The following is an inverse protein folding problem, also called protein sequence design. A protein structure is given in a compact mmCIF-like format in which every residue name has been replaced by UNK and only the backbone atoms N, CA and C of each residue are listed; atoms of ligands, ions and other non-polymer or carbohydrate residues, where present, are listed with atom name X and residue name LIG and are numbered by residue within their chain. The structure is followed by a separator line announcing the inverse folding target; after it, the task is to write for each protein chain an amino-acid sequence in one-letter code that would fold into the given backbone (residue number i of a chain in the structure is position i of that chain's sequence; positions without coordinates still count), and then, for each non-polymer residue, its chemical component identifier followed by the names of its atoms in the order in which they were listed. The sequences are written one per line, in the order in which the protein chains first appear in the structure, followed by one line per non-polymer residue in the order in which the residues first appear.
data_IF_779064250702
#
_entry.id   IF_779064250702
#
_cell.length_a   1.000
_cell.length_b   1.000
_cell.length_c   1.000
_cell.angle_alpha   90.00
_cell.angle_beta   90.00
_cell.angle_gamma   90.00
#
_symmetry.space_group_name_H-M   'P 1'
#
loop_
_entity.id
_entity.type
_entity.pdbx_description
1 polymer ?
#
# COMPACT_ATOMS: atom_id res chain seq x y z
N UNK A 1 14.88 24.33 -1.43
CA UNK A 1 13.70 23.77 -2.66
C UNK A 1 14.17 22.82 -2.86
N UNK A 2 13.38 21.22 -2.24
CA UNK A 2 13.26 20.17 -2.56
C UNK A 2 12.73 19.89 -3.87
N UNK A 3 13.08 19.78 -5.08
CA UNK A 3 13.03 19.84 -6.37
C UNK A 3 11.65 17.92 -6.22
N UNK A 4 10.68 19.06 -6.51
CA UNK A 4 9.65 17.84 -6.28
C UNK A 4 9.41 17.29 -7.88
N UNK A 5 10.46 16.18 -8.07
CA UNK A 5 10.34 15.53 -8.89
C UNK A 5 9.26 14.73 -9.35
N UNK A 6 9.09 14.63 -10.51
CA UNK A 6 8.05 14.15 -11.27
C UNK A 6 7.91 12.87 -10.72
N UNK A 7 6.74 11.68 -10.74
CA UNK A 7 6.79 10.77 -10.63
C UNK A 7 5.74 10.11 -11.57
N UNK A 8 4.85 10.12 -11.47
CA UNK A 8 3.91 10.10 -12.74
C UNK A 8 3.36 10.83 -13.49
N UNK A 9 3.11 10.50 -14.48
CA UNK A 9 1.87 11.47 -15.35
C UNK A 9 0.95 10.93 -15.91
N UNK A 10 -0.50 11.15 -15.66
CA UNK A 10 -1.74 10.80 -16.34
C UNK A 10 -2.16 11.45 -17.36
N UNK A 11 -2.80 10.86 -18.66
CA UNK A 11 -3.01 11.98 -19.63
C UNK A 11 -4.68 11.31 -20.54
N UNK A 12 -5.30 11.90 -20.14
CA UNK A 12 -6.67 11.71 -20.58
C UNK A 12 -7.28 9.98 -19.50
N UNK A 13 -6.83 9.57 -18.59
CA UNK A 13 -6.77 8.12 -18.32
C UNK A 13 -8.46 7.98 -17.93
N UNK A 14 -9.04 6.82 -18.52
CA UNK A 14 -10.79 6.60 -18.49
C UNK A 14 -10.66 5.03 -18.19
N UNK A 15 -10.93 4.35 -17.26
CA UNK A 15 -11.39 3.08 -17.12
C UNK A 15 -13.05 2.73 -17.12
N UNK A 16 -13.26 1.79 -17.68
CA UNK A 16 -14.73 1.48 -18.13
C UNK A 16 -14.81 0.04 -17.21
N UNK A 17 -15.92 0.15 -17.11
CA UNK A 17 -16.49 -1.18 -16.44
C UNK A 17 -17.98 -1.74 -16.84
N UNK A 18 -17.98 -2.64 -17.87
CA UNK A 18 -19.61 -2.99 -18.16
C UNK A 18 -20.06 -1.56 -19.02
N UNK A 19 -18.99 -0.87 -19.74
CA UNK A 19 -19.46 0.00 -20.61
C UNK A 19 -19.52 1.35 -19.61
N UNK A 20 -19.58 1.59 -18.62
CA UNK A 20 -19.79 2.78 -17.49
C UNK A 20 -18.15 3.39 -17.29
N UNK A 21 -18.20 4.39 -17.47
CA UNK A 21 -16.90 4.63 -16.98
C UNK A 21 -16.54 4.89 -14.79
N UNK A 22 -15.78 4.35 -14.53
CA UNK A 22 -15.99 4.08 -13.17
C UNK A 22 -14.50 5.07 -12.72
N UNK A 23 -13.78 5.69 -13.82
CA UNK A 23 -12.72 6.35 -13.51
C UNK A 23 -12.95 7.55 -14.78
N UNK A 24 -12.27 8.73 -14.60
CA UNK A 24 -11.69 10.28 -15.74
C UNK A 24 -13.03 10.32 -16.66
N UNK A 25 -12.64 11.17 -17.67
CA UNK A 25 -11.23 11.50 -18.39
C UNK A 25 -10.51 12.17 -17.09
N UNK A 26 -9.08 11.71 -16.63
CA UNK A 26 -8.27 12.61 -15.68
C UNK A 26 -6.65 12.42 -16.18
N UNK A 27 -6.34 13.49 -15.42
CA UNK A 27 -5.32 14.17 -16.13
C UNK A 27 -4.22 14.79 -14.99
N UNK A 28 -3.55 14.07 -14.49
CA UNK A 28 -2.44 14.33 -13.06
C UNK A 28 -1.13 14.15 -13.13
N UNK A 29 -0.63 15.27 -12.75
CA UNK A 29 0.81 14.68 -12.21
C UNK A 29 1.02 14.38 -10.81
N UNK A 30 1.54 12.82 -10.66
CA UNK A 30 2.36 12.87 -9.13
C UNK A 30 3.12 13.09 -8.48
N UNK A 31 3.58 14.13 -8.56
CA UNK A 31 4.90 14.41 -7.67
C UNK A 31 5.92 13.41 -6.77
N UNK A 32 7.22 13.45 -6.76
CA UNK A 32 7.73 12.61 -6.59
C UNK A 32 8.26 13.06 -4.55
N UNK A 33 7.93 11.91 -3.95
CA UNK A 33 8.24 11.71 -2.05
C UNK A 33 7.06 11.71 -1.30
N UNK A 34 7.39 11.83 -0.15
CA UNK A 34 6.23 12.52 0.68
C UNK A 34 4.87 11.12 0.78
N UNK A 35 3.99 11.91 1.35
CA UNK A 35 2.51 12.28 1.27
C UNK A 35 1.78 12.01 0.07
N UNK A 36 0.80 11.84 -0.63
CA UNK A 36 0.16 11.83 -1.38
C UNK A 36 -1.22 11.23 -0.75
N UNK A 37 -2.29 12.04 -0.25
CA UNK A 37 -3.59 11.65 -0.03
C UNK A 37 -4.79 11.70 -1.29
N UNK A 38 -5.52 10.70 -1.69
CA UNK A 38 -6.69 11.35 -2.57
C UNK A 38 -7.75 10.89 -1.66
N UNK A 39 -8.80 12.44 -1.70
CA UNK A 39 -9.40 12.50 -1.16
C UNK A 39 -11.11 12.14 -1.70
N UNK A 40 -12.25 11.93 -1.14
CA UNK A 40 -13.12 11.44 -2.28
C UNK A 40 -14.56 10.61 -1.62
N UNK A 41 -15.74 11.16 -2.13
CA UNK A 41 -16.29 10.14 -1.55
C UNK A 41 -16.67 8.35 -2.02
N UNK A 42 -17.25 7.63 -1.99
CA UNK A 42 -17.08 6.25 -1.63
C UNK A 42 -17.78 6.17 -3.46
N UNK A 43 -17.47 5.57 -4.16
CA UNK A 43 -17.89 5.53 -5.29
C UNK A 43 -16.96 6.05 -6.70
N UNK A 44 -16.16 7.52 -5.87
CA UNK A 44 -15.60 8.46 -6.91
C UNK A 44 -14.39 7.59 -7.93
N UNK A 45 -14.01 6.88 -7.66
CA UNK A 45 -12.85 5.94 -8.24
C UNK A 45 -11.38 6.49 -8.18
N UNK A 46 -11.74 6.10 -6.74
CA UNK A 46 -10.38 6.26 -5.56
C UNK A 46 -9.30 4.83 -5.73
N UNK A 47 -10.19 3.81 -5.52
CA UNK A 47 -9.38 2.26 -5.59
C UNK A 47 -9.35 2.27 -7.13
N UNK A 48 -9.96 2.47 -7.94
CA UNK A 48 -9.66 2.39 -9.43
C UNK A 48 -8.25 3.32 -9.44
N UNK A 49 -7.90 4.67 -9.49
CA UNK A 49 -7.11 5.29 -9.27
C UNK A 49 -6.15 4.55 -9.16
N UNK A 50 -6.22 4.41 -7.79
CA UNK A 50 -4.48 3.69 -7.18
C UNK A 50 -4.02 2.10 -7.89
N UNK A 51 -5.11 1.82 -8.38
CA UNK A 51 -5.09 0.19 -9.28
C UNK A 51 -5.12 0.09 -10.30
N UNK A 52 -4.69 1.46 -11.20
CA UNK A 52 -4.35 2.15 -12.34
C UNK A 52 -2.74 2.19 -12.01
N UNK A 53 -2.69 3.00 -11.23
CA UNK A 53 -1.39 3.91 -10.60
C UNK A 53 -0.61 2.66 -10.77
N UNK A 54 -1.01 1.54 -9.85
CA UNK A 54 -0.25 0.61 -9.05
C UNK A 54 -0.02 -0.87 -10.74
N UNK A 55 -0.57 -0.34 -11.58
CA UNK A 55 -0.84 -1.15 -12.36
C UNK A 55 -1.93 -2.47 -12.97
N UNK A 56 -2.43 -2.57 -11.61
CA UNK A 56 -3.22 -4.08 -12.00
C UNK A 56 -4.47 -3.60 -12.72
N UNK A 57 -5.28 -2.41 -12.64
CA UNK A 57 -6.23 -2.11 -13.53
C UNK A 57 -5.56 -1.36 -14.91
N UNK A 58 -6.32 -1.92 -15.84
CA UNK A 58 -5.76 -1.94 -17.59
C UNK A 58 -6.91 -0.38 -17.60
N UNK A 59 -6.02 0.33 -18.73
CA UNK A 59 -6.56 1.49 -19.33
C UNK A 59 -7.63 1.18 -20.14
N UNK A 60 -8.79 1.85 -20.31
CA UNK A 60 -9.45 1.70 -21.27
C UNK A 60 -8.97 2.65 -22.74
N UNK A 61 -8.87 4.40 -21.89
CA UNK A 61 -8.67 5.34 -23.07
C UNK A 61 -6.92 5.72 -21.93
N UNK A 62 -6.29 6.58 -22.78
CA UNK A 62 -5.38 7.43 -22.24
C UNK A 62 -4.06 7.05 -22.00
N UNK A 63 -2.94 7.43 -20.90
CA UNK A 63 -1.78 6.52 -20.92
C UNK A 63 -1.42 6.78 -19.05
N UNK A 64 -0.81 5.87 -18.85
CA UNK A 64 0.11 6.65 -17.39
C UNK A 64 1.54 6.03 -17.53
N UNK A 65 2.61 7.28 -18.06
CA UNK A 65 4.24 7.61 -18.06
C UNK A 65 4.73 7.72 -16.32
N UNK A 66 5.88 6.92 -16.61
CA UNK A 66 6.76 7.05 -15.09
C UNK A 66 8.00 7.56 -15.87
N UNK A 67 8.47 8.52 -14.50
CA UNK A 67 9.76 9.07 -15.09
C UNK A 67 10.87 7.76 -14.90
N UNK A 68 10.95 6.64 -14.33
CA UNK A 68 11.59 5.39 -14.27
C UNK A 68 10.80 4.45 -15.38
N UNK A 69 11.75 3.61 -15.58
CA UNK A 69 11.11 2.05 -16.54
C UNK A 69 10.03 1.65 -15.59
N UNK A 70 8.66 0.80 -16.56
CA UNK A 70 7.80 0.65 -15.67
C UNK A 70 8.38 -1.01 -14.99
N UNK A 71 8.74 -1.51 -15.32
CA UNK A 71 9.58 -2.86 -14.52
C UNK A 71 10.01 -2.04 -13.30
N UNK A 72 10.99 -1.38 -13.29
CA UNK A 72 11.18 -0.70 -12.01
C UNK A 72 10.30 -0.70 -10.99
N UNK A 73 9.43 0.37 -11.23
CA UNK A 73 8.55 0.97 -10.81
C UNK A 73 7.90 -0.04 -10.34
N UNK A 74 7.63 -1.32 -10.45
CA UNK A 74 6.48 -2.43 -10.62
C UNK A 74 6.89 -3.24 -9.10
N UNK A 75 8.63 -3.66 -9.74
CA UNK A 75 9.29 -4.01 -8.55
C UNK A 75 9.25 -3.01 -7.01
N UNK A 76 9.61 -1.88 -7.16
CA UNK A 76 9.34 -1.01 -5.87
C UNK A 76 8.05 -0.89 -5.28
N UNK A 77 7.31 -1.29 -5.77
CA UNK A 77 5.85 -1.29 -5.52
C UNK A 77 5.28 -1.87 -4.63
N UNK A 78 4.46 -1.75 -3.43
CA UNK A 78 3.32 -2.44 -2.29
C UNK A 78 1.87 -2.08 -3.01
N UNK A 79 0.84 -2.55 -2.70
CA UNK A 79 -0.76 -2.84 -2.29
C UNK A 79 -1.00 -2.94 -1.20
N UNK A 80 -1.86 -2.34 -0.38
CA UNK A 80 -2.65 -3.16 0.69
C UNK A 80 -3.81 -2.41 0.70
N UNK A 81 -5.05 -3.46 0.42
CA UNK A 81 -5.82 -3.69 0.01
C UNK A 81 -6.87 -3.03 1.15
N UNK A 82 -8.17 -2.51 1.07
CA UNK A 82 -9.47 -1.64 2.29
C UNK A 82 -9.39 -3.13 3.20
N UNK A 83 -9.79 -4.37 2.55
CA UNK A 83 -10.01 -5.70 3.09
C UNK A 83 -8.38 -6.59 3.11
N UNK A 84 -8.11 -6.64 4.23
CA UNK A 84 -6.83 -7.47 4.02
C UNK A 84 -6.71 -8.92 3.64
N UNK A 85 -6.41 -9.08 2.41
CA UNK A 85 -6.25 -10.74 2.18
C UNK A 85 -5.14 -11.34 3.04
N UNK A 86 -5.53 -12.30 4.23
CA UNK A 86 -4.26 -13.04 4.61
C UNK A 86 -4.04 -14.27 4.18
N UNK A 87 -2.65 -14.82 3.83
CA UNK A 87 -2.59 -16.03 3.82
C UNK A 87 -3.13 -17.05 4.81
N UNK A 88 -3.31 -18.15 4.35
CA UNK A 88 -3.96 -19.17 4.95
C UNK A 88 -2.74 -20.03 6.05
N UNK A 89 -2.01 -19.17 6.54
CA UNK A 89 -0.55 -19.15 7.05
C UNK A 89 -0.67 -18.50 8.38
N UNK A 90 0.72 -19.27 9.22
CA UNK A 90 0.70 -18.09 10.41
C UNK A 90 1.06 -16.73 10.57
N UNK A 91 1.16 -15.58 11.49
CA UNK A 91 1.58 -14.51 11.56
C UNK A 91 3.14 -14.81 10.94
N UNK A 92 4.08 -15.24 11.63
CA UNK A 92 5.36 -15.67 10.65
C UNK A 92 5.28 -15.82 9.25
N UNK A 93 4.93 -16.72 9.03
CA UNK A 93 4.99 -17.27 7.33
C UNK A 93 4.11 -15.90 6.55
N UNK A 94 3.24 -15.72 6.87
CA UNK A 94 2.99 -13.86 6.11
C UNK A 94 3.66 -12.85 5.79
N UNK A 95 4.67 -12.62 7.06
CA UNK A 95 5.76 -11.89 7.42
C UNK A 95 6.96 -12.12 6.47
N UNK A 96 7.23 -13.79 6.89
CA UNK A 96 8.37 -14.48 6.11
C UNK A 96 8.10 -14.59 4.36
N UNK A 97 7.17 -14.51 3.68
CA UNK A 97 6.95 -14.67 2.63
C UNK A 97 7.33 -13.84 1.58
N UNK A 98 6.88 -12.60 1.76
CA UNK A 98 7.73 -11.63 0.68
C UNK A 98 8.75 -11.35 0.49
N UNK A 99 10.10 -12.00 1.76
CA UNK A 99 11.04 -11.75 1.63
C UNK A 99 11.60 -13.51 1.17
N UNK A 100 11.26 -14.41 1.71
CA UNK A 100 11.34 -15.75 0.48
C UNK A 100 11.66 -15.40 -0.65
N UNK A 101 10.02 -14.69 -1.39
CA UNK A 101 10.44 -14.52 -3.01
C UNK A 101 11.92 -13.87 -3.33
N UNK A 102 11.85 -13.03 -2.59
CA UNK A 102 13.35 -12.78 -2.93
C UNK A 102 14.68 -13.26 -2.54
N UNK A 103 14.40 -14.12 -2.24
CA UNK A 103 15.33 -15.12 -1.98
C UNK A 103 16.95 -15.17 -0.78
N UNK A 104 16.15 -14.36 0.32
CA UNK A 104 17.22 -13.67 1.29
C UNK A 104 17.20 -14.88 2.24
N UNK A 105 18.40 -15.09 2.83
CA UNK A 105 18.94 -16.15 3.78
C UNK A 105 17.93 -16.23 5.25
N UNK A 106 17.84 -17.27 5.52
CA UNK A 106 17.14 -17.84 7.04
C UNK A 106 17.40 -17.00 7.78
N UNK A 107 18.14 -16.72 8.23
CA UNK A 107 19.02 -15.83 9.59
C UNK A 107 18.36 -14.44 9.38
N UNK A 108 18.39 -13.67 7.64
CA UNK A 108 17.84 -12.01 8.08
C UNK A 108 16.16 -12.26 7.59
N UNK A 109 15.56 -13.13 7.44
CA UNK A 109 14.53 -13.18 7.30
C UNK A 109 14.17 -13.67 8.72
N UNK A 110 14.48 -14.25 9.35
CA UNK A 110 13.88 -14.65 11.03
C UNK A 110 14.21 -13.14 11.52
N UNK A 111 15.09 -12.50 11.43
CA UNK A 111 15.62 -10.54 12.13
C UNK A 111 14.55 -9.96 11.72
N UNK A 112 13.63 -9.95 10.86
CA UNK A 112 13.37 -8.87 9.78
C UNK A 112 11.76 -9.67 10.30
N UNK A 113 11.65 -10.71 10.45
CA UNK A 113 10.07 -11.07 10.90
C UNK A 113 9.91 -10.61 12.07
N UNK A 114 10.92 -10.61 12.97
CA UNK A 114 10.83 -10.22 14.64
C UNK A 114 10.75 -9.15 15.10
N UNK A 115 11.42 -8.14 14.22
CA UNK A 115 11.55 -6.75 13.94
C UNK A 115 10.33 -5.97 13.42
N UNK A 116 9.84 -6.67 12.58
CA UNK A 116 8.18 -6.32 12.23
C UNK A 116 7.30 -6.55 13.04
N UNK A 117 7.22 -8.33 13.66
CA UNK A 117 6.09 -8.33 14.75
C UNK A 117 6.21 -7.71 15.59
N UNK A 118 7.36 -7.70 15.96
CA UNK A 118 7.32 -6.14 17.21
C UNK A 118 7.02 -5.03 17.10
N UNK A 119 7.25 -4.82 16.07
CA UNK A 119 6.59 -3.14 15.40
C UNK A 119 5.00 -3.02 15.27
N UNK A 120 4.75 -4.08 14.70
CA UNK A 120 2.92 -4.08 14.88
C UNK A 120 2.34 -5.01 16.26
N UNK A 121 3.31 -4.93 16.93
CA UNK A 121 2.65 -5.92 18.11
C UNK A 121 2.18 -7.00 18.28
N UNK A 122 2.48 -8.05 17.37
CA UNK A 122 2.01 -9.63 17.34
C UNK A 122 3.05 -10.23 17.66
N UNK A 123 4.03 -9.91 18.78
CA UNK A 123 4.88 -11.11 18.48
C UNK A 123 4.75 -12.19 19.46
N UNK A 124 3.84 -11.84 20.21
CA UNK A 124 2.87 -13.35 20.97
C UNK A 124 2.61 -14.26 20.17
N UNK A 125 1.59 -14.10 18.66
CA UNK A 125 1.36 -13.78 17.75
C UNK A 125 1.78 -14.54 16.43
N UNK A 126 3.07 -14.67 16.67
CA UNK A 126 3.86 -15.42 15.42
C UNK A 126 3.17 -16.80 15.39
N UNK A 127 2.56 -17.56 15.83
CA UNK A 127 2.64 -18.94 15.69
C UNK A 127 1.06 -19.41 15.12
N UNK A 128 0.35 -18.27 15.36
CA UNK A 128 -1.41 -18.08 15.58
C UNK A 128 -1.42 -17.91 13.66
N UNK A 129 -2.15 -18.50 13.23
CA UNK A 129 -3.10 -18.97 11.71
C UNK A 129 -3.37 -17.42 11.87
N UNK A 130 -3.12 -16.60 10.92
CA UNK A 130 -3.58 -14.94 10.50
C UNK A 130 -4.76 -14.78 10.27
N UNK A 131 -5.67 -15.42 9.54
CA UNK A 131 -6.66 -15.07 9.57
C UNK A 131 -7.93 -15.73 11.05
N UNK A 132 -7.15 -15.96 12.08
CA UNK A 132 -7.70 -15.77 13.70
C UNK A 132 -7.37 -14.43 13.90
N UNK A 133 -6.55 -13.69 13.49
CA UNK A 133 -6.58 -12.25 13.96
C UNK A 133 -8.16 -11.38 13.77
N UNK A 134 -8.08 -10.44 14.99
CA UNK A 134 -9.17 -9.30 14.36
C UNK A 134 -8.56 -8.21 13.35
N UNK A 135 -9.67 -7.54 12.53
CA UNK A 135 -9.39 -6.63 12.02
C UNK A 135 -8.06 -6.08 11.71
N UNK A 136 -8.04 -5.02 13.03
CA UNK A 136 -7.12 -4.36 13.35
C UNK A 136 -5.73 -5.31 12.86
N UNK A 137 -6.06 -6.08 14.27
CA UNK A 137 -3.86 -6.78 13.36
C UNK A 137 -3.95 -7.39 12.03
N UNK A 138 -5.20 -7.77 11.55
CA UNK A 138 -4.83 -8.25 10.07
C UNK A 138 -4.80 -7.07 9.16
N UNK A 139 -5.03 -5.46 9.51
CA UNK A 139 -4.90 -4.82 9.19
C UNK A 139 -2.93 -4.34 8.83
N UNK A 140 -3.03 -4.81 10.68
CA UNK A 140 -1.07 -4.27 10.49
C UNK A 140 -0.36 -5.25 10.37
N UNK A 141 -0.77 -6.34 10.01
CA UNK A 141 -0.07 -7.43 9.42
C UNK A 141 -0.07 -7.70 7.72
N UNK A 142 -0.83 -6.69 7.14
CA UNK A 142 -0.58 -6.19 5.99
C UNK A 142 -0.02 -5.81 5.69
N UNK A 143 0.02 -4.36 6.15
CA UNK A 143 0.57 -3.10 6.35
C UNK A 143 2.15 -3.28 6.56
N UNK A 144 2.72 -4.55 7.56
CA UNK A 144 3.70 -4.87 7.72
C UNK A 144 4.45 -5.58 6.68
N UNK A 145 4.05 -6.62 6.09
CA UNK A 145 4.16 -7.90 4.92
C UNK A 145 3.92 -6.99 3.77
N UNK A 146 3.64 -5.28 3.81
CA UNK A 146 4.14 -5.09 2.48
C UNK A 146 5.13 -3.90 2.59
N UNK A 147 5.61 -3.63 4.24
CA UNK A 147 6.41 -2.89 4.13
C UNK A 147 7.96 -3.53 4.27
N UNK A 148 7.92 -4.97 4.93
CA UNK A 148 8.79 -5.64 4.82
C UNK A 148 10.23 -5.52 4.01
N UNK A 149 9.62 -6.25 2.76
CA UNK A 149 10.59 -5.63 1.62
C UNK A 149 11.19 -4.31 1.18
N UNK A 150 10.59 -3.43 2.38
CA UNK A 150 11.69 -1.88 1.65
C UNK A 150 10.98 -1.21 0.60
N UNK A 151 9.98 -1.01 0.51
CA UNK A 151 8.86 -0.72 -1.00
C UNK A 151 9.48 1.03 -1.35
N UNK A 152 9.59 1.39 -2.50
CA UNK A 152 9.99 2.60 -2.97
C UNK A 152 8.55 3.63 -2.51
N UNK A 153 7.03 2.92 -3.20
CA UNK A 153 6.05 3.19 -2.94
C UNK A 153 5.36 2.20 -2.45
N UNK A 154 4.13 2.63 -1.60
CA UNK A 154 3.45 2.03 -1.10
C UNK A 154 1.94 2.52 -1.64
N UNK A 155 1.06 2.04 -2.14
CA UNK A 155 -0.26 2.16 -2.06
C UNK A 155 -1.32 1.34 -1.21
N UNK A 156 -1.91 2.34 -0.63
CA UNK A 156 -2.96 2.33 0.51
C UNK A 156 -4.19 2.28 0.16
N UNK A 157 -5.35 1.47 0.08
CA UNK A 157 -6.81 1.69 -0.24
C UNK A 157 -7.85 1.62 0.92
N UNK A 158 -7.95 3.10 1.66
CA UNK A 158 -8.32 3.18 2.95
C UNK A 158 -7.75 2.46 4.24
N UNK A 159 -6.86 2.34 4.17
CA UNK A 159 -6.00 2.08 5.61
C UNK A 159 -6.65 1.76 6.95
N UNK A 160 -7.36 2.56 7.04
CA UNK A 160 -7.73 3.05 8.43
C UNK A 160 -9.16 2.48 8.87
N UNK A 161 -10.00 2.39 7.54
CA UNK A 161 -11.61 1.77 7.40
C UNK A 161 -11.72 0.99 8.52
N UNK A 162 -12.82 1.29 9.43
CA UNK A 162 -13.42 0.73 10.36
C UNK A 162 -12.03 0.08 11.24
N UNK A 163 -11.55 0.96 11.29
CA UNK A 163 -10.70 0.73 12.66
C UNK A 163 -10.95 1.76 13.91
N UNK A 164 -10.72 1.01 15.32
CA UNK A 164 -10.63 1.88 16.31
C UNK A 164 -9.51 2.98 16.22
N UNK A 165 -9.51 4.30 17.24
CA UNK A 165 -8.66 5.00 17.31
C UNK A 165 -7.28 4.78 17.76
N UNK A 166 -7.25 3.71 18.52
CA UNK A 166 -6.06 2.93 18.38
C UNK A 166 -5.15 2.45 17.61
N UNK A 167 -5.68 1.31 17.08
CA UNK A 167 -5.36 0.52 15.74
C UNK A 167 -5.22 1.85 14.29
N UNK A 168 -6.00 2.91 14.45
CA UNK A 168 -5.46 4.02 13.50
C UNK A 168 -4.22 4.64 13.62
N UNK A 169 -4.18 5.30 15.04
CA UNK A 169 -2.77 5.68 15.26
C UNK A 169 -1.61 5.09 14.88
N UNK A 170 -1.92 4.05 15.43
CA UNK A 170 -0.48 3.06 14.96
C UNK A 170 -0.23 2.67 13.72
N UNK A 171 -0.96 2.48 12.93
CA UNK A 171 -1.22 2.32 11.28
C UNK A 171 -0.49 3.96 11.02
N UNK A 172 -0.96 4.94 11.62
CA UNK A 172 -0.06 5.92 11.26
C UNK A 172 0.84 6.42 11.31
N UNK A 173 1.46 6.07 12.43
CA UNK A 173 2.72 5.59 13.05
C UNK A 173 3.77 5.17 12.27
N UNK A 174 3.23 3.73 11.68
CA UNK A 174 4.04 2.91 10.77
C UNK A 174 4.22 3.71 9.60
N UNK A 175 3.14 4.23 8.64
CA UNK A 175 3.07 4.77 7.68
C UNK A 175 4.10 6.36 7.62
N UNK A 176 4.01 6.72 8.86
CA UNK A 176 5.32 7.91 9.08
C UNK A 176 6.31 7.74 9.14
N UNK A 177 7.36 6.21 9.44
CA UNK A 177 8.31 5.87 9.82
C UNK A 177 8.60 5.64 8.50
N UNK A 178 7.76 4.94 7.51
CA UNK A 178 8.01 4.53 6.21
C UNK A 178 8.53 5.62 5.35
N UNK A 179 7.76 6.87 5.53
CA UNK A 179 7.57 7.78 4.87
C UNK A 179 9.09 8.60 5.02
N UNK A 180 9.43 8.88 6.31
CA UNK A 180 10.77 8.97 7.18
C UNK A 180 11.84 8.39 6.40
N UNK A 181 11.58 7.55 5.95
CA UNK A 181 12.75 5.94 5.90
C UNK A 181 12.99 6.28 4.48
N UNK A 182 12.09 6.89 3.67
CA UNK A 182 11.90 7.67 2.15
C UNK A 182 11.31 6.74 0.88
N UNK A 183 9.54 6.08 1.66
CA UNK A 183 9.06 5.39 1.18
C UNK A 183 7.91 6.42 0.76
N UNK A 184 7.17 6.18 -0.49
CA UNK A 184 6.51 6.75 -0.89
C UNK A 184 4.92 6.78 -0.49
N UNK A 185 4.24 7.32 0.02
CA UNK A 185 3.12 6.98 0.43
C UNK A 185 1.84 7.17 -0.47
N UNK A 186 1.17 6.56 -1.01
CA UNK A 186 0.00 7.33 -1.87
C UNK A 186 -1.11 6.27 -1.30
N UNK A 187 -2.12 7.38 -0.63
CA UNK A 187 -3.14 6.64 0.42
C UNK A 187 -4.68 7.38 -0.27
N UNK A 188 -5.93 6.42 -0.30
CA UNK A 188 -7.02 6.79 -0.09
C UNK A 188 -7.54 7.33 1.64
N UNK A 189 -8.31 8.15 1.37
CA UNK A 189 -9.57 8.24 2.51
C UNK A 189 -11.13 8.59 2.44
N UNK A 190 -11.82 8.32 3.29
CA UNK A 190 -13.13 9.33 2.85
C UNK A 190 -12.90 10.29 4.53
N UNK A 191 -11.96 10.12 5.40
CA UNK A 191 -12.09 10.90 6.45
C UNK A 191 -11.10 11.96 6.09
N UNK A 192 -11.43 13.41 6.43
CA UNK A 192 -10.68 14.27 6.48
C UNK A 192 -10.18 14.57 7.59
N UNK A 193 -10.38 13.69 8.88
CA UNK A 193 -8.93 13.55 10.08
C UNK A 193 -7.80 12.97 9.58
N UNK A 194 -8.11 12.25 8.71
CA UNK A 194 -6.60 11.66 8.39
C UNK A 194 -5.95 12.29 7.16
N UNK A 195 -6.70 13.42 6.90
CA UNK A 195 -5.49 14.22 5.39
C UNK A 195 -4.96 15.45 6.23
#
# INVERSE_FOLDING_TARGET
MVSQDLYAQLHGVVVKRRGKAVLGPLDLDLLGGGFTIVLGPNGAGKTTLLKVLHGVDRLTSGSVSWTVPAKTVRQGQAYVFQRPIMLRRSVRANLAYPLQLLGLPKAEISARVAHWAARIGLSAELDVPAPRLSGGEQQKLALARALIRGPDTVFLDEPCSNLDGRSTREIEEILRDASAAGARIIMTTHDLGQA
#
